data_IF_364325240246
#
_entry.id   IF_364325240246
#
_cell.length_a   1.000
_cell.length_b   1.000
_cell.length_c   1.000
_cell.angle_alpha   90.00
_cell.angle_beta   90.00
_cell.angle_gamma   90.00
#
_symmetry.space_group_name_H-M   'P 1'
#
loop_
_entity.id
_entity.type
_entity.pdbx_description
1 polymer ?
#
# COMPACT_ATOMS: atom_id res chain seq x y z
N UNK A 1 19.72 -3.23 2.63
CA UNK A 1 18.90 -2.89 3.30
C UNK A 1 19.77 -4.11 4.38
N UNK A 2 19.02 -3.80 5.71
CA UNK A 2 19.18 -4.33 6.89
C UNK A 2 18.11 -5.20 6.80
N UNK A 3 17.99 -6.34 5.68
CA UNK A 3 17.04 -7.27 6.06
C UNK A 3 16.22 -7.70 6.90
N UNK A 4 15.20 -6.49 7.68
CA UNK A 4 14.16 -7.43 9.17
C UNK A 4 15.41 -8.31 10.07
N UNK A 5 15.00 -7.62 11.01
CA UNK A 5 15.91 -7.86 12.08
C UNK A 5 15.24 -9.29 12.52
N UNK A 6 14.51 -9.72 12.42
CA UNK A 6 13.86 -11.34 12.27
C UNK A 6 13.72 -12.13 13.99
N UNK A 7 13.45 -13.11 14.36
CA UNK A 7 13.24 -13.39 15.96
C UNK A 7 14.86 -13.29 16.70
N UNK A 8 14.66 -12.38 17.71
CA UNK A 8 16.02 -11.93 18.54
C UNK A 8 16.49 -12.87 18.77
N UNK A 9 17.98 -12.87 18.41
CA UNK A 9 19.00 -13.91 18.20
C UNK A 9 18.96 -14.26 20.45
N UNK A 10 18.85 -13.36 20.81
CA UNK A 10 18.75 -13.31 22.30
C UNK A 10 18.00 -14.15 22.47
N UNK A 11 16.81 -14.18 22.58
CA UNK A 11 15.67 -14.79 22.88
C UNK A 11 15.05 -15.97 22.51
N UNK A 12 15.97 -16.12 21.40
CA UNK A 12 15.72 -17.78 20.85
C UNK A 12 16.59 -18.85 21.36
N UNK A 13 17.90 -18.39 22.29
CA UNK A 13 18.93 -18.94 23.26
C UNK A 13 18.05 -19.40 24.22
N UNK A 14 16.90 -19.04 24.70
CA UNK A 14 16.24 -19.03 26.17
C UNK A 14 14.30 -19.47 25.22
N UNK A 15 14.24 -19.64 24.60
CA UNK A 15 12.94 -19.74 24.09
C UNK A 15 11.83 -20.73 25.17
N UNK A 16 12.39 -21.73 25.62
CA UNK A 16 11.98 -22.59 26.52
C UNK A 16 11.79 -21.94 27.78
N UNK A 17 12.76 -20.96 27.64
CA UNK A 17 12.27 -19.90 29.53
C UNK A 17 11.63 -18.95 29.20
N UNK A 18 11.49 -18.35 27.98
CA UNK A 18 10.82 -17.12 27.94
C UNK A 18 9.36 -16.86 28.53
N UNK A 19 8.99 -15.68 28.88
CA UNK A 19 7.93 -15.38 29.70
C UNK A 19 6.96 -15.71 28.64
N UNK A 20 5.34 -15.73 29.50
CA UNK A 20 4.49 -16.14 27.88
C UNK A 20 4.39 -15.08 26.87
N UNK A 21 4.23 -13.30 27.53
CA UNK A 21 4.77 -12.48 26.37
C UNK A 21 5.68 -12.40 25.81
N UNK A 22 6.95 -12.51 25.84
CA UNK A 22 7.89 -12.61 25.44
C UNK A 22 8.11 -13.80 24.78
N UNK A 23 7.69 -15.02 24.66
CA UNK A 23 7.45 -15.94 23.43
C UNK A 23 6.35 -15.64 22.58
N UNK A 24 5.04 -15.25 22.58
CA UNK A 24 4.34 -14.81 21.83
C UNK A 24 5.29 -13.42 20.49
N UNK A 25 5.73 -12.68 21.47
CA UNK A 25 6.87 -11.83 20.49
C UNK A 25 7.57 -12.14 20.31
N UNK A 26 8.36 -12.94 20.32
CA UNK A 26 9.20 -14.19 19.20
C UNK A 26 8.85 -14.62 18.40
N UNK A 27 7.56 -15.41 18.55
CA UNK A 27 7.40 -16.03 17.73
C UNK A 27 6.12 -15.23 16.62
N UNK A 28 5.80 -14.18 16.62
CA UNK A 28 5.55 -12.74 15.49
C UNK A 28 6.53 -12.37 15.00
N UNK A 29 7.80 -11.78 15.64
CA UNK A 29 8.97 -11.82 14.88
C UNK A 29 9.26 -12.88 13.93
N UNK A 30 9.22 -14.20 14.41
CA UNK A 30 9.97 -15.50 13.36
C UNK A 30 8.76 -15.75 12.26
N UNK A 31 7.32 -15.04 12.51
CA UNK A 31 6.28 -15.37 11.31
C UNK A 31 6.97 -13.64 10.23
N UNK A 32 6.24 -12.65 10.88
CA UNK A 32 6.67 -11.54 10.32
C UNK A 32 8.12 -10.82 10.54
N UNK A 33 9.20 -12.00 9.89
CA UNK A 33 10.59 -12.19 9.80
C UNK A 33 11.23 -11.15 9.18
N UNK A 34 10.21 -10.10 7.88
CA UNK A 34 10.66 -8.82 6.82
C UNK A 34 9.97 -7.87 7.63
N UNK A 35 9.54 -7.92 8.61
CA UNK A 35 9.11 -6.88 9.23
C UNK A 35 9.39 -6.24 10.79
N UNK A 36 9.74 -4.57 11.15
CA UNK A 36 9.77 -4.53 12.43
C UNK A 36 8.17 -4.84 13.25
N UNK A 37 8.28 -5.52 14.59
CA UNK A 37 7.05 -5.62 14.94
C UNK A 37 6.87 -5.20 16.03
N UNK A 38 6.10 -3.95 15.97
CA UNK A 38 5.35 -2.91 17.06
C UNK A 38 4.33 -3.87 17.95
N UNK A 39 4.72 -4.23 19.57
CA UNK A 39 4.17 -5.16 19.92
C UNK A 39 3.10 -4.62 20.90
N UNK A 40 1.77 -4.50 21.32
CA UNK A 40 1.35 -3.68 22.39
C UNK A 40 1.65 -4.25 23.56
N UNK A 41 2.19 -2.93 24.42
CA UNK A 41 1.90 -3.50 25.51
C UNK A 41 0.95 -2.26 26.52
N UNK A 42 -0.01 -2.30 27.09
CA UNK A 42 -0.97 -1.07 27.15
C UNK A 42 -1.24 -0.70 26.74
N UNK A 43 -1.02 1.30 26.84
CA UNK A 43 -1.19 2.31 25.99
C UNK A 43 0.36 2.64 24.92
N UNK A 44 1.33 1.68 24.40
CA UNK A 44 2.42 1.84 24.42
C UNK A 44 2.34 0.47 23.22
N UNK A 45 3.19 0.82 22.06
CA UNK A 45 3.91 -0.51 20.46
C UNK A 45 5.22 -0.24 21.62
N UNK A 46 5.86 -1.64 21.97
CA UNK A 46 6.90 -1.86 22.28
C UNK A 46 7.92 -2.85 21.42
N UNK A 47 8.94 -2.20 21.24
CA UNK A 47 10.22 -3.27 20.50
C UNK A 47 11.05 -3.33 21.25
N UNK A 48 11.42 -4.82 21.32
CA UNK A 48 12.90 -5.38 22.28
C UNK A 48 13.94 -6.03 21.25
N UNK A 49 14.85 -6.01 21.80
CA UNK A 49 16.45 -6.27 21.26
C UNK A 49 16.49 -5.20 20.00
N UNK A 50 17.13 -5.97 18.98
CA UNK A 50 17.93 -5.68 18.09
C UNK A 50 17.04 -4.76 17.46
N UNK A 51 15.86 -4.59 17.39
CA UNK A 51 14.40 -3.89 16.79
C UNK A 51 14.49 -2.82 18.07
N UNK A 52 14.42 -2.76 19.50
CA UNK A 52 14.28 -1.89 20.10
C UNK A 52 15.55 -0.58 19.49
N UNK A 53 17.06 -1.17 19.43
CA UNK A 53 18.15 -0.32 19.07
C UNK A 53 17.84 0.45 18.40
N UNK A 54 17.47 -0.50 16.58
CA UNK A 54 17.23 -0.09 15.70
C UNK A 54 16.12 1.15 15.82
N UNK A 55 14.86 1.46 16.21
CA UNK A 55 13.64 2.27 16.10
C UNK A 55 14.46 3.29 17.16
N UNK A 56 15.17 2.82 18.23
CA UNK A 56 15.53 3.99 19.18
C UNK A 56 16.58 5.02 18.20
N UNK A 57 17.64 4.77 17.84
CA UNK A 57 18.32 5.32 16.81
C UNK A 57 17.72 5.84 15.57
N UNK A 58 16.75 5.70 15.11
CA UNK A 58 15.70 5.98 14.08
C UNK A 58 14.78 7.51 14.46
N UNK A 59 14.26 7.00 15.25
CA UNK A 59 13.03 7.58 15.35
C UNK A 59 13.78 8.45 17.30
N UNK A 60 15.30 8.28 17.42
CA UNK A 60 15.46 9.13 18.51
C UNK A 60 14.77 9.00 20.01
N UNK A 61 13.97 8.13 20.14
CA UNK A 61 13.27 7.82 21.60
C UNK A 61 14.50 7.19 22.36
N UNK A 62 13.96 6.75 23.52
CA UNK A 62 14.48 6.50 24.59
C UNK A 62 14.56 4.92 25.01
N UNK A 63 16.07 4.36 24.75
CA UNK A 63 16.16 2.96 25.05
C UNK A 63 16.52 3.02 25.96
N UNK A 64 15.31 2.01 26.50
CA UNK A 64 15.54 1.12 28.24
C UNK A 64 15.98 -0.17 28.09
N UNK A 65 15.73 -0.58 29.16
CA UNK A 65 15.62 -2.79 29.45
C UNK A 65 14.38 -2.56 30.01
N UNK A 66 13.94 -4.04 29.44
CA UNK A 66 12.92 -4.81 30.52
C UNK A 66 13.74 -6.02 31.06
N UNK A 67 13.47 -6.44 32.49
CA UNK A 67 14.19 -7.54 33.24
C UNK A 67 13.11 -8.27 33.55
N UNK A 68 12.91 -9.43 33.12
CA UNK A 68 11.96 -10.81 34.27
C UNK A 68 12.72 -11.82 34.31
N UNK A 69 12.11 -12.45 34.66
CA UNK A 69 13.04 -14.32 35.11
C UNK A 69 13.65 -14.58 34.09
N UNK A 70 13.65 -14.44 32.95
CA UNK A 70 14.62 -15.31 31.88
C UNK A 70 15.60 -14.24 30.91
N UNK A 71 15.90 -12.90 31.85
CA UNK A 71 17.08 -11.94 31.30
C UNK A 71 16.70 -10.35 31.64
N UNK A 72 17.52 -9.54 31.02
CA UNK A 72 17.13 -8.20 30.42
C UNK A 72 16.95 -8.20 28.79
N UNK A 73 16.32 -7.67 28.49
CA UNK A 73 16.18 -7.58 27.15
C UNK A 73 16.20 -5.80 26.94
N UNK A 74 17.15 -4.88 26.08
CA UNK A 74 16.73 -4.30 25.43
C UNK A 74 15.40 -3.48 24.72
N UNK A 75 15.08 -2.68 24.91
CA UNK A 75 13.36 -2.38 25.24
C UNK A 75 13.22 -0.85 24.30
N UNK A 76 12.40 -0.49 23.33
CA UNK A 76 12.22 1.07 23.09
C UNK A 76 10.50 0.95 22.99
N UNK A 77 9.96 2.20 23.54
CA UNK A 77 8.34 2.31 22.63
C UNK A 77 7.87 3.55 22.69
N UNK A 78 6.93 3.56 21.32
CA UNK A 78 6.14 4.79 21.10
C UNK A 78 4.68 4.31 22.04
N UNK A 79 4.15 5.61 22.11
CA UNK A 79 3.04 5.92 22.53
C UNK A 79 1.53 5.73 21.22
N UNK A 80 0.73 4.28 21.83
CA UNK A 80 -0.29 4.89 20.63
C UNK A 80 -1.07 5.63 19.81
N UNK A 81 -1.27 6.38 20.88
CA UNK A 81 -1.83 7.77 20.25
C UNK A 81 -1.05 8.32 19.03
N UNK A 82 -0.10 8.57 19.49
CA UNK A 82 1.17 8.89 18.77
C UNK A 82 1.43 8.04 17.59
N UNK A 83 1.52 6.99 17.35
CA UNK A 83 2.22 5.73 16.78
C UNK A 83 2.69 6.21 15.33
N UNK A 84 1.73 6.75 14.56
CA UNK A 84 1.59 7.38 13.49
C UNK A 84 2.70 7.67 12.72
N UNK A 85 2.91 9.12 13.78
CA UNK A 85 4.49 10.14 12.98
C UNK A 85 5.72 9.29 13.23
N UNK A 86 5.60 7.66 13.91
CA UNK A 86 6.76 6.80 14.24
C UNK A 86 6.94 6.20 13.24
N UNK A 87 5.77 5.63 12.93
CA UNK A 87 6.04 4.69 11.86
C UNK A 87 6.56 5.22 10.72
N UNK A 88 5.78 6.19 10.15
CA UNK A 88 6.33 7.06 9.17
C UNK A 88 7.90 6.95 9.17
N UNK A 89 8.28 7.67 9.95
CA UNK A 89 9.95 7.21 10.62
C UNK A 89 10.84 6.24 9.83
N UNK A 90 10.05 5.12 10.54
CA UNK A 90 10.30 3.83 10.40
C UNK A 90 10.44 3.36 8.56
N UNK A 91 9.21 3.81 7.70
CA UNK A 91 8.69 3.83 6.59
C UNK A 91 10.07 3.96 5.63
N UNK A 92 10.37 5.53 6.42
CA UNK A 92 11.26 6.77 5.47
C UNK A 92 12.32 5.96 6.01
N UNK A 93 12.72 5.41 6.76
CA UNK A 93 14.10 4.59 7.04
C UNK A 93 13.86 3.06 6.34
N UNK A 94 13.20 2.90 5.60
CA UNK A 94 13.21 1.50 4.61
C UNK A 94 12.80 0.16 5.36
N UNK A 95 11.96 0.65 6.15
CA UNK A 95 11.82 -0.60 7.22
C UNK A 95 10.34 -0.52 6.71
N UNK A 96 9.88 -2.14 6.98
CA UNK A 96 7.80 -2.48 7.01
C UNK A 96 7.84 -2.29 8.36
N UNK A 97 6.33 -2.21 8.72
CA UNK A 97 6.14 -2.46 10.63
C UNK A 97 4.84 -3.49 10.43
N UNK A 98 5.02 -4.47 11.14
CA UNK A 98 3.73 -5.01 11.36
C UNK A 98 3.59 -4.72 13.13
N UNK A 99 2.08 -4.63 12.93
CA UNK A 99 1.62 -4.28 14.20
C UNK A 99 0.41 -5.20 14.69
N UNK A 100 0.91 -5.38 16.44
CA UNK A 100 0.48 -6.35 16.83
C UNK A 100 -0.19 -6.11 18.20
N UNK A 101 -1.68 -5.62 17.56
CA UNK A 101 -2.49 -5.66 19.18
C UNK A 101 -3.18 -6.77 20.01
N UNK A 102 -3.81 -6.20 21.14
CA UNK A 102 -3.99 -6.69 22.13
C UNK A 102 -5.68 -7.37 21.12
N UNK A 103 -6.00 -8.53 21.15
CA UNK A 103 -7.21 -8.95 20.01
C UNK A 103 -8.47 -9.67 21.56
N UNK A 104 -8.09 -9.99 22.52
CA UNK A 104 -8.63 -9.92 23.38
C UNK A 104 -8.87 -9.04 24.59
N UNK A 105 -10.32 -8.88 25.13
CA UNK A 105 -10.47 -8.12 26.52
C UNK A 105 -9.77 -8.11 27.62
N UNK A 106 -9.16 -7.47 27.88
CA UNK A 106 -7.87 -7.69 29.42
C UNK A 106 -8.50 -7.78 30.30
N UNK A 107 -9.76 -7.07 30.88
CA UNK A 107 -10.72 -7.58 31.53
C UNK A 107 -11.48 -9.17 31.32
N UNK A 108 -11.78 -9.84 30.39
CA UNK A 108 -12.38 -10.86 30.37
C UNK A 108 -11.14 -11.77 30.08
N UNK A 109 -10.02 -11.84 29.95
CA UNK A 109 -8.75 -13.15 29.76
C UNK A 109 -8.71 -13.59 31.45
N UNK A 110 -8.38 -14.08 31.23
CA UNK A 110 -8.12 -15.68 32.37
C UNK A 110 -6.41 -15.68 32.52
N UNK A 111 -5.55 -14.94 31.67
CA UNK A 111 -4.24 -15.13 31.68
C UNK A 111 -3.64 -14.35 30.47
N UNK A 112 -2.36 -14.25 30.27
CA UNK A 112 -1.94 -13.38 29.05
C UNK A 112 -2.51 -12.88 28.01
N UNK A 113 -3.31 -11.72 27.96
CA UNK A 113 -3.73 -11.30 26.51
C UNK A 113 -3.12 -11.75 25.53
N UNK A 114 -4.31 -12.37 24.42
CA UNK A 114 -3.33 -12.76 23.25
C UNK A 114 -2.91 -11.49 22.21
N UNK A 115 -2.13 -11.94 21.21
CA UNK A 115 -1.50 -10.94 20.37
C UNK A 115 -2.01 -11.48 19.04
N UNK A 116 -2.63 -10.53 18.37
CA UNK A 116 -1.82 -11.28 16.91
C UNK A 116 -1.77 -9.45 16.37
N UNK A 117 -0.78 -10.17 14.73
CA UNK A 117 -0.42 -8.71 13.93
C UNK A 117 -1.84 -8.66 13.04
N UNK A 118 -2.31 -7.23 13.27
CA UNK A 118 -3.42 -6.15 12.83
C UNK A 118 -3.40 -6.29 11.28
N UNK A 119 -1.79 -5.58 10.86
CA UNK A 119 -1.59 -5.25 9.79
C UNK A 119 -0.16 -4.96 9.99
N UNK A 120 0.43 -4.93 7.96
CA UNK A 120 1.64 -4.76 7.82
C UNK A 120 1.72 -3.48 7.14
N UNK A 121 2.29 -1.65 7.98
CA UNK A 121 1.99 -1.17 7.19
C UNK A 121 3.52 -0.84 6.32
N UNK A 122 3.27 -1.16 5.05
CA UNK A 122 4.23 -0.65 4.23
C UNK A 122 4.00 0.82 3.34
N UNK A 123 5.03 1.20 2.55
CA UNK A 123 5.06 2.91 2.00
C UNK A 123 3.69 2.63 0.78
N UNK A 124 3.66 1.24 0.51
CA UNK A 124 2.42 1.50 -0.43
C UNK A 124 1.08 1.32 -0.41
N UNK A 125 1.10 0.31 0.70
CA UNK A 125 -0.22 -0.25 1.82
C UNK A 125 -0.84 0.83 2.38
N UNK A 126 -0.53 2.24 2.94
CA UNK A 126 -0.68 2.99 3.53
C UNK A 126 -2.88 3.59 3.26
N UNK A 127 -3.28 3.26 4.18
CA UNK A 127 -4.59 3.85 3.82
C UNK A 127 -5.26 4.68 4.98
N UNK A 128 -4.35 5.56 6.02
CA UNK A 128 -4.35 6.16 6.91
C UNK A 128 -4.14 7.89 6.49
N UNK A 129 -5.06 8.56 6.72
CA UNK A 129 -4.58 10.02 5.78
C UNK A 129 -3.69 10.46 6.38
N UNK A 130 -2.94 10.17 7.10
CA UNK A 130 -2.29 10.87 8.25
C UNK A 130 -0.48 10.24 8.02
N UNK A 131 -0.43 9.29 6.82
CA UNK A 131 -0.04 8.63 6.56
C UNK A 131 0.50 8.95 4.97
N UNK A 132 -0.62 9.64 4.68
CA UNK A 132 -0.61 9.58 2.52
C UNK A 132 0.16 11.11 2.85
N UNK A 133 1.17 10.87 1.88
CA UNK A 133 1.65 12.43 1.81
C UNK A 133 0.95 13.24 0.71
N UNK A 134 -0.34 13.06 0.07
CA UNK A 134 -1.20 13.85 -0.45
C UNK A 134 -2.51 12.75 -0.58
N UNK A 135 -3.41 13.78 -1.57
CA UNK A 135 -4.52 13.28 -1.72
C UNK A 135 -4.51 12.40 -3.24
N UNK A 136 -2.92 11.91 -3.21
CA UNK A 136 -3.08 10.80 -4.89
C UNK A 136 -2.95 9.26 -4.20
N UNK A 137 -3.15 8.45 -5.61
CA UNK A 137 -2.84 7.28 -5.23
C UNK A 137 -1.52 7.05 -5.59
N UNK A 138 -1.30 6.23 -3.85
CA UNK A 138 -0.63 5.15 -3.17
C UNK A 138 -0.33 3.91 -4.08
N UNK A 139 0.38 3.68 -4.90
CA UNK A 139 0.26 2.37 -5.65
C UNK A 139 1.22 1.68 -5.65
N UNK A 140 1.08 0.37 -4.92
CA UNK A 140 2.15 -1.05 -4.69
C UNK A 140 2.19 -1.68 -6.27
N UNK A 141 3.26 -1.57 -6.67
CA UNK A 141 3.55 -2.62 -8.13
C UNK A 141 3.77 -4.20 -8.04
N UNK A 142 3.60 -4.60 -8.89
CA UNK A 142 3.81 -6.28 -8.96
C UNK A 142 4.44 -6.35 -10.47
N UNK A 143 5.58 -6.80 -10.53
CA UNK A 143 6.77 -7.07 -11.74
C UNK A 143 6.75 -8.72 -11.73
N UNK A 144 6.35 -9.14 -13.24
CA UNK A 144 7.13 -10.73 -13.55
C UNK A 144 7.64 -10.71 -14.58
N UNK A 145 8.04 -11.61 -15.10
CA UNK A 145 9.04 -11.78 -16.39
C UNK A 145 8.64 -13.45 -16.59
N UNK A 146 7.73 -13.82 -17.24
CA UNK A 146 7.28 -14.94 -17.97
C UNK A 146 7.68 -15.35 -19.49
N UNK A 147 7.44 -16.98 -20.00
CA UNK A 147 7.79 -16.55 -21.43
C UNK A 147 7.18 -16.29 -22.38
N UNK A 148 5.79 -15.38 -22.26
CA UNK A 148 5.29 -14.45 -22.63
C UNK A 148 5.53 -12.93 -22.89
N UNK A 149 6.39 -13.12 -22.17
CA UNK A 149 6.32 -11.05 -21.95
C UNK A 149 7.04 -10.63 -20.44
N UNK A 150 6.82 -9.34 -19.73
CA UNK A 150 6.11 -8.89 -19.28
C UNK A 150 5.28 -8.90 -18.66
N UNK A 151 4.80 -8.84 -17.19
CA UNK A 151 3.61 -8.66 -16.36
C UNK A 151 3.81 -7.76 -15.48
N UNK A 152 2.34 -6.12 -15.38
CA UNK A 152 2.81 -5.35 -14.52
C UNK A 152 1.65 -5.21 -13.84
N UNK A 153 1.22 -5.37 -13.04
CA UNK A 153 0.10 -5.00 -11.96
C UNK A 153 0.53 -3.77 -11.06
N UNK A 154 -0.60 -2.41 -10.91
CA UNK A 154 -0.58 -1.70 -9.92
C UNK A 154 -1.93 -1.88 -9.19
N UNK A 155 -1.95 -1.15 -8.01
CA UNK A 155 -2.97 -1.53 -7.00
C UNK A 155 -2.75 -0.32 -5.55
N UNK A 156 -4.01 0.62 -5.95
CA UNK A 156 -3.98 1.16 -4.77
C UNK A 156 -4.92 0.52 -3.40
N UNK A 157 -4.26 0.86 -2.63
CA UNK A 157 -5.18 -0.77 -1.22
C UNK A 157 -5.77 0.48 -0.83
N UNK A 158 -5.65 1.81 -0.86
CA UNK A 158 -7.07 2.76 -0.33
C UNK A 158 -8.64 3.13 -0.95
N UNK A 159 -8.02 3.23 -2.32
CA UNK A 159 -9.04 3.09 -3.43
C UNK A 159 -9.60 1.84 -4.04
N UNK A 160 -8.82 0.75 -4.08
CA UNK A 160 -9.46 -0.29 -4.90
C UNK A 160 -9.12 -0.21 -6.47
N UNK A 161 -8.31 1.27 -6.55
CA UNK A 161 -7.97 1.35 -8.51
C UNK A 161 -6.60 0.10 -8.86
N UNK A 162 -7.15 -1.07 -9.11
CA UNK A 162 -6.27 -2.17 -10.02
C UNK A 162 -6.19 -2.67 -11.06
N UNK A 163 -5.32 -1.73 -11.93
CA UNK A 163 -4.82 -2.19 -13.14
C UNK A 163 -3.63 -3.31 -13.42
N UNK A 164 -3.69 -3.79 -14.75
CA UNK A 164 -2.79 -4.52 -14.86
C UNK A 164 -2.28 -4.47 -16.29
N UNK A 165 -1.33 -4.82 -16.92
CA UNK A 165 -0.85 -4.55 -18.24
C UNK A 165 0.05 -5.61 -18.83
N UNK A 166 0.28 -6.06 -20.03
CA UNK A 166 1.46 -7.16 -20.71
C UNK A 166 2.44 -6.54 -21.16
N UNK A 167 3.63 -6.61 -21.76
CA UNK A 167 4.31 -6.12 -22.51
C UNK A 167 5.61 -7.25 -22.75
N UNK A 168 6.28 -7.09 -23.95
CA UNK A 168 6.99 -7.50 -24.73
C UNK A 168 8.34 -7.02 -24.39
N UNK A 169 8.63 -6.03 -24.17
CA UNK A 169 9.61 -4.56 -24.53
C UNK A 169 9.65 -3.50 -22.80
N UNK A 170 10.73 -4.33 -22.57
CA UNK A 170 11.78 -3.60 -21.19
C UNK A 170 11.31 -2.26 -20.94
N UNK A 171 11.31 -1.22 -22.14
CA UNK A 171 11.26 0.17 -22.51
C UNK A 171 9.90 0.69 -21.93
N UNK A 172 9.16 -0.13 -22.41
CA UNK A 172 7.75 -0.13 -22.04
C UNK A 172 7.32 -0.38 -20.68
N UNK A 173 8.06 -1.22 -19.62
CA UNK A 173 8.30 -1.80 -18.43
C UNK A 173 8.50 -0.15 -17.50
N UNK A 174 9.93 0.09 -18.21
CA UNK A 174 10.39 1.44 -17.56
C UNK A 174 9.41 2.65 -17.58
N UNK A 175 8.74 2.79 -18.50
CA UNK A 175 7.56 4.08 -19.03
C UNK A 175 6.49 3.56 -18.36
N UNK A 176 5.80 2.35 -18.32
CA UNK A 176 4.75 2.50 -16.71
C UNK A 176 5.11 2.40 -15.51
N UNK A 177 5.93 2.07 -14.96
CA UNK A 177 6.52 2.04 -13.77
C UNK A 177 6.69 3.46 -13.18
N UNK A 178 7.62 4.39 -14.06
CA UNK A 178 7.84 5.83 -14.00
C UNK A 178 6.18 6.56 -14.41
N UNK A 179 4.94 6.04 -14.95
CA UNK A 179 3.82 6.49 -14.93
C UNK A 179 3.25 6.38 -13.87
N UNK A 180 3.25 5.10 -13.08
CA UNK A 180 2.27 5.00 -11.72
C UNK A 180 3.04 5.44 -10.69
N UNK A 181 4.50 5.39 -10.88
CA UNK A 181 5.27 6.23 -9.90
C UNK A 181 4.77 5.56 -8.66
N UNK A 182 4.93 3.91 -8.45
CA UNK A 182 4.94 3.25 -6.93
C UNK A 182 5.82 3.31 -6.01
N UNK A 183 5.15 3.77 -4.85
CA UNK A 183 5.96 3.97 -3.52
C UNK A 183 6.77 2.55 -3.32
N UNK A 184 6.28 1.81 -3.60
CA UNK A 184 6.33 0.13 -2.90
C UNK A 184 6.16 -0.89 -4.77
N UNK A 185 7.16 -1.93 -4.92
CA UNK A 185 6.81 -2.94 -5.40
C UNK A 185 7.22 -4.34 -5.11
N UNK A 186 7.05 -5.12 -5.39
CA UNK A 186 7.16 -6.57 -5.20
C UNK A 186 8.20 -6.94 -7.01
N UNK A 187 8.49 -7.96 -6.88
CA UNK A 187 9.36 -8.23 -7.45
C UNK A 187 9.26 -10.00 -7.68
N UNK A 188 8.92 -10.80 -8.89
CA UNK A 188 8.80 -11.93 -8.83
C UNK A 188 10.16 -12.53 -9.40
N UNK A 189 9.92 -14.13 -9.17
CA UNK A 189 11.63 -14.54 -9.99
C UNK A 189 11.82 -13.94 -11.71
N UNK A 190 12.73 -13.52 -11.76
CA UNK A 190 13.19 -13.16 -13.14
C UNK A 190 13.50 -11.67 -13.97
N UNK A 191 12.61 -11.25 -13.26
CA UNK A 191 12.49 -9.82 -12.83
C UNK A 191 13.19 -9.10 -12.08
N UNK A 192 13.82 -7.69 -12.85
CA UNK A 192 14.58 -7.00 -12.29
C UNK A 192 13.95 -5.75 -11.84
N UNK A 193 14.92 -4.76 -10.67
CA UNK A 193 14.04 -3.90 -9.70
C UNK A 193 15.18 -2.80 -10.50
N UNK A 194 15.95 -3.01 -11.46
CA UNK A 194 16.26 -1.98 -12.25
C UNK A 194 15.40 -0.50 -12.67
N UNK A 195 13.91 -1.10 -13.11
CA UNK A 195 13.01 -0.11 -13.81
C UNK A 195 12.34 0.49 -13.00
N UNK A 196 12.63 0.79 -11.34
CA UNK A 196 11.96 1.10 -10.56
C UNK A 196 12.68 2.16 -9.77
N UNK A 197 12.19 3.47 -9.37
CA UNK A 197 13.07 4.90 -8.92
C UNK A 197 13.95 4.44 -7.29
N UNK A 198 14.69 5.05 -7.13
CA UNK A 198 15.57 4.58 -5.79
C UNK A 198 14.35 4.98 -4.26
N UNK A 199 13.58 5.86 -4.66
CA UNK A 199 13.00 5.50 -3.37
C UNK A 199 11.53 4.70 -3.08
N UNK A 200 11.41 4.05 -4.26
CA UNK A 200 10.71 2.59 -4.54
C UNK A 200 11.36 2.00 -3.30
N UNK A 201 10.64 1.24 -2.56
CA UNK A 201 10.70 0.28 -1.94
C UNK A 201 10.50 -1.08 -2.55
N UNK A 202 12.06 -1.41 -3.00
CA UNK A 202 11.33 -2.72 -4.01
C UNK A 202 11.72 -4.29 -3.10
N UNK A 203 11.07 -5.20 -3.16
CA UNK A 203 11.21 -6.67 -2.52
C UNK A 203 10.67 -7.78 -3.51
N UNK A 204 11.92 -8.16 -3.41
CA UNK A 204 11.82 -10.11 -3.98
C UNK A 204 10.65 -10.45 -2.81
N UNK A 205 9.91 -10.65 -3.29
CA UNK A 205 8.67 -11.05 -2.83
C UNK A 205 8.76 -13.11 -3.10
N UNK A 206 7.84 -13.90 -2.50
CA UNK A 206 7.61 -15.52 -2.25
C UNK A 206 7.10 -15.82 -3.90
N UNK A 207 8.33 -16.57 -4.16
CA UNK A 207 8.25 -17.12 -5.35
C UNK A 207 6.65 -18.23 -5.81
N UNK A 208 6.19 -18.88 -4.82
CA UNK A 208 5.09 -19.52 -4.77
C UNK A 208 3.68 -18.52 -4.93
N UNK A 209 3.97 -16.93 -4.47
CA UNK A 209 3.03 -15.67 -4.68
C UNK A 209 3.02 -15.74 -6.24
N UNK A 210 4.11 -15.43 -7.11
CA UNK A 210 4.02 -15.67 -8.64
C UNK A 210 3.52 -16.84 -9.20
N UNK A 211 3.33 -18.10 -8.67
CA UNK A 211 3.03 -19.40 -9.08
C UNK A 211 1.95 -18.92 -10.25
N UNK A 212 1.77 -19.83 -11.35
CA UNK A 212 0.30 -19.55 -12.17
C UNK A 212 -0.80 -20.11 -11.87
N UNK A 213 -0.66 -21.39 -11.21
CA UNK A 213 -1.94 -22.04 -10.78
C UNK A 213 -2.52 -21.05 -9.40
N UNK A 214 -1.52 -20.62 -8.41
CA UNK A 214 -2.23 -19.94 -7.38
C UNK A 214 -2.38 -18.71 -7.47
N UNK A 215 -1.47 -17.95 -8.71
CA UNK A 215 -1.85 -16.86 -9.04
C UNK A 215 -2.95 -16.72 -9.73
N UNK A 216 -3.75 -17.88 -10.45
CA UNK A 216 -4.79 -17.83 -11.01
C UNK A 216 -5.52 -18.06 -10.32
N UNK A 217 -6.03 -19.38 -9.39
CA UNK A 217 -6.88 -19.04 -8.68
C UNK A 217 -7.19 -17.97 -7.83
N UNK A 218 -6.23 -17.23 -7.21
CA UNK A 218 -6.68 -16.04 -6.39
C UNK A 218 -7.28 -14.67 -7.35
N UNK A 219 -6.74 -14.64 -8.25
CA UNK A 219 -7.54 -13.77 -9.26
C UNK A 219 -8.97 -14.51 -9.52
N UNK A 220 -8.90 -15.92 -9.65
CA UNK A 220 -10.22 -16.05 -10.24
C UNK A 220 -11.39 -15.73 -8.63
N UNK A 221 -11.15 -15.84 -7.69
CA UNK A 221 -11.62 -15.89 -6.09
C UNK A 221 -12.23 -14.24 -6.61
N UNK A 222 -11.20 -13.08 -6.77
CA UNK A 222 -11.96 -12.06 -6.56
C UNK A 222 -12.61 -11.77 -8.01
N UNK A 223 -12.35 -12.17 -9.15
CA UNK A 223 -12.60 -11.62 -10.27
C UNK A 223 -13.88 -12.46 -11.10
N UNK A 224 -13.19 -13.93 -10.72
CA UNK A 224 -13.83 -14.76 -11.91
C UNK A 224 -12.76 -15.21 -12.82
N UNK A 225 -12.92 -15.98 -13.76
CA UNK A 225 -12.17 -16.54 -14.91
C UNK A 225 -11.49 -15.70 -15.49
N UNK A 226 -9.64 -15.96 -14.90
CA UNK A 226 -8.72 -14.80 -15.68
C UNK A 226 -8.43 -14.24 -17.16
N UNK A 227 -8.94 -15.83 -17.42
CA UNK A 227 -8.70 -15.12 -18.96
C UNK A 227 -9.74 -14.39 -19.60
N UNK A 228 -10.75 -14.12 -18.88
CA UNK A 228 -11.98 -12.82 -19.32
C UNK A 228 -11.43 -11.31 -19.28
N UNK A 229 -10.06 -11.53 -18.32
CA UNK A 229 -10.23 -10.22 -17.98
C UNK A 229 -8.21 -9.45 -18.59
N UNK A 230 -7.61 -10.93 -18.38
CA UNK A 230 -6.28 -10.80 -18.52
C UNK A 230 -5.68 -11.27 -19.83
N UNK A 231 -4.54 -11.10 -20.63
CA UNK A 231 -4.23 -11.12 -21.98
C UNK A 231 -3.11 -12.12 -21.82
N UNK A 232 -2.48 -13.18 -20.95
CA UNK A 232 -1.37 -13.72 -20.85
C UNK A 232 -1.06 -13.86 -19.40
N UNK A 233 0.27 -15.30 -19.74
CA UNK A 233 0.13 -15.54 -17.79
C UNK A 233 1.11 -14.89 -17.06
N UNK A 234 2.26 -13.92 -17.76
CA UNK A 234 2.72 -12.84 -16.94
C UNK A 234 1.70 -11.86 -15.85
N UNK A 235 0.85 -11.59 -16.83
CA UNK A 235 -0.63 -10.17 -16.29
C UNK A 235 -1.06 -11.53 -14.90
N UNK A 236 -1.61 -12.67 -15.35
CA UNK A 236 -2.38 -12.95 -14.09
C UNK A 236 -1.40 -13.40 -13.06
N UNK A 237 -0.08 -13.97 -13.37
CA UNK A 237 1.28 -13.79 -11.93
C UNK A 237 0.79 -12.13 -11.64
N UNK A 238 1.51 -11.29 -12.03
CA UNK A 238 1.58 -10.36 -11.62
C UNK A 238 0.53 -9.68 -10.67
N UNK A 239 -0.87 -10.10 -11.38
CA UNK A 239 -1.74 -9.47 -10.85
C UNK A 239 -2.84 -10.60 -9.17
N UNK A 240 -2.27 -12.11 -9.34
CA UNK A 240 -2.14 -12.45 -8.03
C UNK A 240 -1.05 -12.39 -7.35
N UNK A 241 0.27 -12.49 -7.47
CA UNK A 241 0.90 -12.06 -6.66
C UNK A 241 0.87 -10.58 -5.63
N UNK A 242 0.55 -10.11 -6.15
CA UNK A 242 -0.05 -8.07 -5.78
C UNK A 242 -1.27 -8.47 -4.82
N UNK A 243 -2.14 -9.23 -5.22
CA UNK A 243 -3.05 -9.49 -4.48
C UNK A 243 -3.01 -10.57 -2.79
N UNK A 244 -2.15 -11.51 -3.14
CA UNK A 244 -1.43 -12.32 -2.04
C UNK A 244 -0.67 -11.05 -1.27
N UNK A 245 -0.14 -10.88 -1.55
CA UNK A 245 0.68 -8.94 -0.58
C UNK A 245 -0.21 -8.63 0.06
N UNK A 246 -1.37 -7.94 -0.64
CA UNK A 246 -2.18 -7.32 -0.15
C UNK A 246 -3.12 -7.49 0.97
N UNK A 247 -3.46 -9.17 0.68
CA UNK A 247 -4.30 -10.03 1.87
C UNK A 247 -2.78 -9.91 3.48
N UNK A 248 -1.56 -10.22 3.14
CA UNK A 248 -0.41 -10.16 3.62
C UNK A 248 -0.40 -9.01 4.39
N UNK A 249 -0.55 -7.88 3.63
CA UNK A 249 -0.30 -6.59 4.72
C UNK A 249 -1.24 -6.27 5.34
N UNK A 250 -2.69 -6.79 5.42
CA UNK A 250 -3.72 -6.50 6.22
C UNK A 250 -3.41 -7.17 7.28
N UNK A 251 -2.85 -8.00 7.74
CA UNK A 251 -2.64 -8.52 8.85
C UNK A 251 -3.67 -10.09 9.44
N UNK A 252 -3.16 -11.02 10.26
CA UNK A 252 -4.49 -11.77 10.32
C UNK A 252 -3.99 -13.34 9.77
N UNK A 253 -4.54 -13.80 10.86
CA UNK A 253 -4.63 -15.67 10.97
C UNK A 253 -6.42 -15.73 10.47
N UNK A 254 -6.56 -16.02 8.86
CA UNK A 254 -7.63 -16.79 8.59
C UNK A 254 -8.06 -16.97 7.22
N UNK A 255 -8.77 -17.45 6.73
CA UNK A 255 -9.54 -17.61 5.81
C UNK A 255 -10.29 -16.46 4.94
N UNK A 256 -10.32 -15.40 6.09
CA UNK A 256 -11.30 -14.00 5.25
C UNK A 256 -10.23 -12.59 5.02
N UNK A 257 -9.05 -12.23 4.80
CA UNK A 257 -8.28 -11.80 4.28
C UNK A 257 -8.20 -11.25 2.96
N UNK A 258 -9.73 -11.59 2.90
CA UNK A 258 -10.05 -10.88 1.23
C UNK A 258 -10.38 -9.55 1.13
N UNK A 259 -9.84 -8.83 -0.01
CA UNK A 259 -10.28 -7.36 -0.17
C UNK A 259 -11.73 -7.40 -0.71
N UNK A 260 -12.69 -7.22 -0.09
CA UNK A 260 -13.84 -7.16 -0.84
C UNK A 260 -14.29 -6.16 -1.27
N UNK A 261 -13.65 -5.24 -1.27
CA UNK A 261 -14.08 -3.61 -2.17
C UNK A 261 -12.92 -3.85 -3.20
N UNK A 262 -12.28 -4.85 -3.46
CA UNK A 262 -11.72 -5.11 -4.89
C UNK A 262 -12.59 -5.47 -5.49
N UNK A 263 -13.52 -5.08 -6.34
CA UNK A 263 -14.21 -5.46 -7.10
C UNK A 263 -14.53 -5.17 -8.84
N UNK A 264 -12.84 -4.55 -9.41
CA UNK A 264 -12.32 -4.38 -10.53
C UNK A 264 -11.25 -4.65 -11.17
N UNK A 265 -10.93 -4.96 -11.90
CA UNK A 265 -9.14 -5.37 -12.70
C UNK A 265 -9.31 -4.81 -14.09
N UNK A 266 -8.74 -3.80 -14.01
CA UNK A 266 -8.87 -3.06 -15.40
C UNK A 266 -7.40 -3.71 -16.05
N UNK A 267 -7.84 -4.33 -17.04
CA UNK A 267 -6.50 -4.77 -18.27
C UNK A 267 -6.49 -3.09 -19.17
N UNK A 268 -5.38 -2.79 -19.34
CA UNK A 268 -4.90 -1.74 -20.44
C UNK A 268 -3.96 -2.17 -21.69
N UNK A 269 -3.93 -1.54 -22.76
CA UNK A 269 -3.23 -1.83 -23.74
C UNK A 269 -2.09 -0.77 -23.95
N UNK A 270 -0.53 -0.40 -23.26
CA UNK A 270 -0.12 0.71 -23.49
C UNK A 270 -0.06 1.36 -24.76
N UNK A 271 -0.31 0.72 -25.81
CA UNK A 271 -0.17 1.07 -27.66
C UNK A 271 -1.58 1.85 -27.76
N UNK A 272 -2.78 1.82 -26.62
CA UNK A 272 -3.46 2.35 -26.91
C UNK A 272 -3.49 4.18 -26.17
N UNK A 273 -2.60 4.60 -25.87
CA UNK A 273 -2.47 5.61 -24.89
C UNK A 273 -0.73 6.06 -25.64
N UNK A 274 -0.64 7.82 -25.10
CA UNK A 274 0.16 8.37 -25.89
C UNK A 274 1.42 8.08 -25.19
N UNK A 275 2.95 7.64 -25.19
CA UNK A 275 3.70 7.18 -24.85
C UNK A 275 4.55 8.33 -24.35
N UNK A 276 4.45 8.31 -23.15
CA UNK A 276 5.39 9.45 -22.23
C UNK A 276 5.92 8.62 -21.26
N UNK A 277 7.24 9.18 -21.95
CA UNK A 277 8.43 8.22 -20.57
C UNK A 277 8.33 9.09 -19.86
N UNK A 278 9.33 8.48 -18.69
CA UNK A 278 9.59 8.79 -17.18
C UNK A 278 10.60 10.83 -17.30
N UNK A 279 10.75 10.84 -18.26
CA UNK A 279 11.75 11.85 -18.63
C UNK A 279 10.83 13.44 -19.13
N UNK A 280 9.77 12.70 -19.89
CA UNK A 280 8.82 13.53 -20.63
C UNK A 280 7.49 13.74 -19.69
N UNK A 281 7.12 12.73 -18.52
CA UNK A 281 6.46 13.28 -17.55
C UNK A 281 6.85 14.35 -16.66
N UNK A 282 8.33 14.56 -16.16
CA UNK A 282 9.15 14.91 -15.36
C UNK A 282 9.48 16.41 -16.18
N UNK A 283 9.50 16.54 -17.23
CA UNK A 283 9.84 17.67 -18.10
C UNK A 283 8.37 18.49 -18.51
N UNK A 284 7.32 18.00 -18.29
CA UNK A 284 6.07 18.39 -18.68
C UNK A 284 5.73 18.91 -17.39
N UNK A 285 6.11 18.68 -16.52
CA UNK A 285 5.87 18.87 -15.26
C UNK A 285 4.28 18.16 -15.11
N UNK A 286 3.95 17.41 -14.90
CA UNK A 286 3.03 17.21 -15.68
C UNK A 286 1.91 17.26 -14.05
N UNK A 287 2.68 16.05 -13.08
CA UNK A 287 2.22 15.73 -11.81
C UNK A 287 3.30 16.45 -10.91
N UNK A 288 4.18 16.28 -10.79
CA UNK A 288 5.45 16.92 -10.16
C UNK A 288 6.41 18.44 -10.60
N UNK A 289 6.46 19.41 -10.14
CA UNK A 289 7.60 20.62 -10.57
C UNK A 289 8.70 20.00 -10.50
N UNK A 290 9.44 20.55 -11.63
CA UNK A 290 10.83 20.49 -11.32
C UNK A 290 11.68 21.48 -10.61
N UNK A 291 11.48 22.34 -10.22
CA UNK A 291 11.98 24.01 -10.13
C UNK A 291 11.93 23.58 -8.38
N UNK A 292 13.11 24.13 -7.23
CA UNK A 292 12.83 24.48 -6.14
C UNK A 292 12.39 25.96 -6.39
N UNK A 293 12.56 26.88 -7.01
CA UNK A 293 12.46 28.43 -7.41
C UNK A 293 11.44 29.00 -7.70
N UNK A 294 9.72 28.36 -8.12
CA UNK A 294 8.70 28.26 -8.41
C UNK A 294 7.36 28.56 -7.48
N UNK A 295 6.42 29.19 -8.00
CA UNK A 295 5.12 29.13 -6.82
C UNK A 295 4.77 28.02 -7.09
N UNK A 296 4.66 27.62 -5.46
CA UNK A 296 3.59 26.34 -5.26
C UNK A 296 2.25 26.25 -6.00
N UNK A 297 1.93 24.83 -6.46
CA UNK A 297 0.81 25.04 -7.50
C UNK A 297 0.61 24.92 -8.52
N UNK A 298 2.04 24.78 -9.30
CA UNK A 298 2.18 25.67 -10.73
C UNK A 298 2.69 23.67 -12.17
N UNK A 299 2.65 22.49 -11.12
CA UNK A 299 2.33 21.39 -12.26
C UNK A 299 1.17 21.52 -13.06
N UNK A 300 1.01 20.92 -14.32
CA UNK A 300 0.11 20.93 -15.09
C UNK A 300 -1.27 20.61 -14.11
N UNK A 301 -1.28 19.46 -13.77
CA UNK A 301 -2.50 18.77 -12.76
C UNK A 301 -3.04 19.62 -11.78
N UNK A 302 -2.52 20.73 -11.17
CA UNK A 302 -2.68 21.90 -10.01
C UNK A 302 -2.87 22.86 -10.80
N UNK A 303 -2.83 22.95 -12.32
CA UNK A 303 -3.41 24.03 -13.08
C UNK A 303 -5.19 23.81 -13.66
N UNK A 304 -5.48 22.50 -13.56
CA UNK A 304 -6.28 21.80 -14.69
C UNK A 304 -7.48 21.60 -13.36
N UNK A 305 -6.86 20.80 -12.08
CA UNK A 305 -7.85 20.28 -10.56
C UNK A 305 -8.82 21.24 -10.23
N UNK A 306 -9.82 21.26 -11.01
CA UNK A 306 -10.83 21.91 -10.57
C UNK A 306 -11.97 21.31 -9.98
N UNK A 307 -11.69 19.94 -8.96
CA UNK A 307 -12.32 18.92 -9.28
C UNK A 307 -13.04 19.16 -7.76
N UNK A 308 -14.13 18.75 -7.72
CA UNK A 308 -15.11 18.92 -6.11
C UNK A 308 -14.87 18.07 -5.42
N UNK A 309 -14.11 16.95 -5.56
CA UNK A 309 -14.13 15.99 -4.63
C UNK A 309 -12.61 14.93 -5.41
N UNK A 310 -11.99 14.37 -4.31
CA UNK A 310 -10.57 13.56 -4.20
C UNK A 310 -10.56 12.66 -5.48
N UNK A 311 -12.20 11.76 -5.86
CA UNK A 311 -12.28 10.76 -6.91
C UNK A 311 -12.02 11.37 -8.31
N UNK A 312 -12.57 12.52 -8.02
CA UNK A 312 -12.84 13.13 -9.63
C UNK A 312 -10.99 13.76 -9.75
N UNK A 313 -10.21 14.59 -8.88
CA UNK A 313 -9.27 14.92 -9.11
C UNK A 313 -8.33 13.73 -9.56
N UNK A 314 -8.26 12.24 -8.82
CA UNK A 314 -8.04 10.70 -9.33
C UNK A 314 -8.37 10.59 -10.57
N UNK A 315 -9.26 10.74 -10.88
CA UNK A 315 -9.82 10.65 -12.68
C UNK A 315 -8.91 11.40 -13.46
N UNK A 316 -9.15 12.64 -12.86
CA UNK A 316 -8.49 13.80 -13.63
C UNK A 316 -7.08 13.07 -14.19
N UNK A 317 -6.31 13.24 -13.25
CA UNK A 317 -4.67 12.18 -12.55
C UNK A 317 -4.33 11.33 -13.74
N UNK A 318 -5.66 10.32 -13.47
CA UNK A 318 -5.39 8.97 -14.60
C UNK A 318 -5.71 9.26 -15.98
N UNK A 319 -6.33 10.38 -16.20
CA UNK A 319 -6.54 10.76 -17.96
C UNK A 319 -5.08 11.66 -18.07
N UNK A 320 -4.84 11.85 -17.73
CA UNK A 320 -3.17 12.91 -17.94
C UNK A 320 -1.86 11.60 -17.23
N UNK A 321 -2.07 10.93 -16.62
CA UNK A 321 -1.07 9.52 -16.87
C UNK A 321 -1.21 8.91 -18.45
N UNK A 322 -2.70 8.88 -18.77
CA UNK A 322 -3.03 7.92 -20.10
C UNK A 322 -3.36 8.65 -21.04
N UNK A 323 -3.11 9.41 -21.78
CA UNK A 323 -3.77 10.16 -22.70
C UNK A 323 -4.23 9.34 -24.03
N UNK A 324 -5.47 8.96 -24.57
CA UNK A 324 -5.51 8.07 -25.33
C UNK A 324 -5.22 8.97 -26.99
N UNK A 325 -4.80 7.86 -27.32
CA UNK A 325 -3.99 8.15 -28.83
C UNK A 325 -5.36 8.10 -29.88
N UNK A 326 -6.38 7.63 -29.60
CA UNK A 326 -7.61 7.63 -30.45
C UNK A 326 -8.62 8.57 -30.16
N UNK A 327 -8.82 10.38 -30.40
CA UNK A 327 -9.95 11.25 -30.42
C UNK A 327 -11.19 10.82 -30.42
N UNK A 328 -11.39 9.62 -30.81
CA UNK A 328 -12.68 8.92 -30.74
C UNK A 328 -13.11 8.25 -29.78
N UNK A 329 -12.31 7.96 -28.81
CA UNK A 329 -11.84 8.00 -27.47
C UNK A 329 -11.86 9.06 -26.68
N UNK A 330 -11.78 10.06 -26.45
CA UNK A 330 -11.63 11.82 -25.77
C UNK A 330 -12.93 12.24 -25.93
N UNK A 331 -13.25 11.86 -26.92
CA UNK A 331 -14.72 13.05 -27.00
C UNK A 331 -15.89 12.14 -26.14
N UNK A 332 -15.85 10.78 -26.16
CA UNK A 332 -17.20 10.12 -25.20
C UNK A 332 -16.61 10.54 -23.76
N UNK A 333 -15.85 10.62 -23.33
CA UNK A 333 -14.90 10.68 -21.83
C UNK A 333 -15.20 12.59 -21.66
N UNK A 334 -15.09 13.09 -22.37
CA UNK A 334 -15.73 14.61 -22.49
C UNK A 334 -17.54 15.19 -22.41
N UNK A 335 -17.87 13.58 -22.37
CA UNK A 335 -19.68 14.24 -22.62
C UNK A 335 -20.14 13.68 -21.39
N UNK A 336 -20.32 14.91 -20.64
CA UNK A 336 -22.10 15.01 -20.28
C UNK A 336 -22.15 16.38 -20.80
N UNK A 337 -22.63 16.70 -21.78
CA UNK A 337 -23.43 18.26 -22.18
C UNK A 337 -22.33 19.18 -22.22
N UNK A 338 -21.82 19.46 -23.38
CA UNK A 338 -20.76 20.54 -23.55
C UNK A 338 -21.82 21.38 -24.66
N UNK A 339 -23.18 21.54 -24.71
CA UNK A 339 -23.71 22.15 -25.45
C UNK A 339 -25.31 22.66 -25.02
N UNK A 340 -24.57 23.42 -23.38
CA UNK A 340 -25.36 24.15 -22.91
C UNK A 340 -24.79 25.28 -22.46
N UNK A 341 -25.32 26.60 -22.86
CA UNK A 341 -24.60 28.03 -22.34
C UNK A 341 -24.93 28.45 -20.61
N UNK A 342 -25.02 27.19 -19.78
CA UNK A 342 -26.18 27.69 -18.88
C UNK A 342 -25.10 26.88 -17.70
N UNK A 343 -23.73 26.45 -17.32
CA UNK A 343 -23.01 26.08 -16.51
C UNK A 343 -22.15 26.58 -15.93
N UNK A 344 -22.36 28.17 -15.56
CA UNK A 344 -22.06 29.20 -14.20
C UNK A 344 -22.62 29.13 -13.32
N UNK A 345 -23.58 28.30 -12.73
CA UNK A 345 -24.49 28.12 -11.74
C UNK A 345 -24.41 27.21 -10.82
N UNK A 346 -23.58 26.00 -10.93
CA UNK A 346 -23.66 24.78 -10.54
C UNK A 346 -22.96 24.75 -8.90
N UNK A 347 -23.28 25.85 -8.16
CA UNK A 347 -22.85 25.91 -7.06
C UNK A 347 -23.31 24.58 -6.00
N UNK A 348 -24.51 24.00 -6.73
CA UNK A 348 -25.30 23.02 -5.53
C UNK A 348 -25.10 22.27 -5.80
N UNK A 349 -24.55 21.11 -6.97
CA UNK A 349 -23.79 20.11 -6.82
C UNK A 349 -22.71 20.01 -6.44
N UNK A 350 -21.64 20.83 -6.69
CA UNK A 350 -20.07 21.09 -5.99
C UNK A 350 -20.34 20.85 -4.88
N UNK A 351 -21.48 21.53 -3.91
CA UNK A 351 -21.44 21.43 -2.48
C UNK A 351 -22.15 20.05 -1.68
N UNK A 352 -22.66 19.45 -2.34
CA UNK A 352 -22.80 18.19 -2.67
C UNK A 352 -21.99 16.60 -2.58
N UNK A 353 -20.91 16.70 -3.75
CA UNK A 353 -19.89 15.94 -4.25
C UNK A 353 -18.48 16.36 -3.06
N UNK A 354 -18.46 17.92 -2.50
CA UNK A 354 -17.51 18.26 -1.45
C UNK A 354 -17.99 17.42 0.10
N UNK A 355 -19.45 17.04 0.48
CA UNK A 355 -19.39 16.07 0.85
C UNK A 355 -19.34 14.93 1.08
N UNK A 356 -19.19 14.38 0.11
CA UNK A 356 -18.60 12.72 -0.32
C UNK A 356 -17.08 11.86 -0.15
N UNK A 357 -16.13 13.16 -0.18
CA UNK A 357 -15.18 13.01 -0.21
C UNK A 357 -14.25 11.84 0.84
N UNK A 358 -15.22 11.72 1.89
CA UNK A 358 -15.18 10.73 2.74
C UNK A 358 -15.45 9.35 2.56
N UNK A 359 -16.47 9.00 1.35
CA UNK A 359 -16.97 8.05 1.35
C UNK A 359 -15.73 6.55 0.99
N UNK A 360 -14.70 7.20 -0.12
CA UNK A 360 -14.26 5.85 -0.07
C UNK A 360 -13.28 5.18 0.31
N UNK A 361 -12.72 6.20 1.11
CA UNK A 361 -11.99 5.98 2.59
C UNK A 361 -12.40 5.34 3.70
N UNK A 362 -13.89 5.88 3.98
CA UNK A 362 -14.55 5.46 5.14
C UNK A 362 -15.36 3.49 4.78
N UNK A 363 -15.02 3.56 2.93
CA UNK A 363 -16.15 2.33 2.78
C UNK A 363 -14.89 1.63 3.06
N UNK A 364 -13.18 1.23 2.54
CA UNK A 364 -12.42 1.11 3.02
C UNK A 364 -12.04 0.81 4.53
N UNK A 365 -12.48 1.72 4.82
CA UNK A 365 -12.80 1.71 6.75
C UNK A 365 -13.53 0.85 7.68
N UNK A 366 -14.57 0.96 6.78
CA UNK A 366 -16.15 0.30 7.37
C UNK A 366 -15.94 -0.85 7.34
N UNK A 367 -15.19 -1.77 6.15
CA UNK A 367 -15.34 -3.01 6.42
C UNK A 367 -14.23 -3.79 7.23
N UNK A 368 -13.10 -2.72 7.49
CA UNK A 368 -12.32 -2.72 8.90
C UNK A 368 -12.66 -2.90 10.65
N UNK A 369 -14.15 -2.52 10.38
CA UNK A 369 -14.77 -1.65 11.88
C UNK A 369 -15.69 -2.98 12.21
N UNK A 370 -15.32 -4.35 12.43
CA UNK A 370 -16.01 -5.19 13.62
C UNK A 370 -16.60 -3.81 14.93
N UNK A 371 -15.38 -3.18 14.90
CA UNK A 371 -15.46 -1.98 16.06
C UNK A 371 -16.43 -0.84 15.82
N UNK A 372 -17.76 -0.48 16.69
CA UNK A 372 -18.68 0.42 16.45
C UNK A 372 -17.64 1.56 17.05
N UNK A 373 -17.12 2.69 16.18
CA UNK A 373 -17.44 3.34 16.68
C UNK A 373 -17.77 4.87 16.05
N UNK A 374 -18.89 5.75 17.06
CA UNK A 374 -20.07 6.34 16.85
C UNK A 374 -19.88 7.32 16.13
N UNK A 375 -18.30 7.70 16.17
CA UNK A 375 -18.48 9.07 15.32
C UNK A 375 -18.07 9.50 13.49
N UNK A 376 -18.43 8.38 12.70
CA UNK A 376 -17.99 8.35 11.74
C UNK A 376 -19.48 8.52 10.40
N UNK A 377 -20.89 8.07 11.70
CA UNK A 377 -22.40 8.31 10.96
C UNK A 377 -22.93 9.65 11.44
N UNK A 378 -22.30 10.80 11.53
CA UNK A 378 -23.65 11.91 11.58
C UNK A 378 -22.84 13.14 11.56
N UNK A 379 -23.24 12.97 9.97
CA UNK A 379 -23.07 14.40 9.14
C UNK A 379 -23.51 14.36 7.55
#
# INVERSE_FOLDING_TARGET
MDAALGPPAAMAEHREELTPMMAQYHDLCAEYDDSLVLFQVGDFYELFCEAAETAARILEITLTKREDSTGSYPMAGIPIDSAASYIEGLLEAGYRVAVADQVEDPDEASGIVERSVTRVVTPGTLTESELLRSDDNNFVASLTRGDDGYGIAFLDVSTGDFVATGTDAEATVRDEIARFDPAEAIVGPDASDEPFADDCMVTEHDPGAFAFDAARERVADYFGAPDAHLGGDAEVRACGALLAYAEYTRGGEGDDDRLDYLTHLTRYDPREYMVLDGVALRSLELFERRSVHGSEGTALVDVLDETACALGGRRLKDWLRRPLVDATGSRRATTPSANSPRIRSLATPCGALSRTSTISNASSRRCRAGARTPATCAR
#
